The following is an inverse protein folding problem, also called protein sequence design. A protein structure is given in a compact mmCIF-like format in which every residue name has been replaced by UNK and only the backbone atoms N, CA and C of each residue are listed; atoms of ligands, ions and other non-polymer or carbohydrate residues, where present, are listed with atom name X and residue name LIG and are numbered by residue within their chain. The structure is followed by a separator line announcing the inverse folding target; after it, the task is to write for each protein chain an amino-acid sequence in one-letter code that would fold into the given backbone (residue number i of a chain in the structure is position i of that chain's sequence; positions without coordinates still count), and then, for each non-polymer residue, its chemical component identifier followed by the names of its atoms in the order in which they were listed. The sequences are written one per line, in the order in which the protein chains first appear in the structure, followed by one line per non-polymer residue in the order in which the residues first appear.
data_IF_059225026781
#
_entry.id   IF_059225026781
#
_cell.length_a   1.000
_cell.length_b   1.000
_cell.length_c   1.000
_cell.angle_alpha   90.00
_cell.angle_beta   90.00
_cell.angle_gamma   90.00
#
_symmetry.space_group_name_H-M   'P 1'
#
loop_
_entity.id
_entity.type
_entity.pdbx_description
1 polymer ?
#
# COMPACT_ATOMS: atom_id res chain seq x y z
N UNK A 1 -41.62 -43.20 27.55
CA UNK A 1 -40.38 -42.85 27.91
C UNK A 1 -39.29 -43.53 28.36
N UNK A 2 -38.72 -42.90 26.89
CA UNK A 2 -37.06 -43.65 26.32
C UNK A 2 -36.31 -42.39 26.64
N UNK A 3 -35.00 -41.88 27.33
CA UNK A 3 -34.39 -41.17 27.53
C UNK A 3 -33.34 -40.95 26.10
N UNK A 4 -33.28 -39.95 25.33
CA UNK A 4 -31.97 -39.90 24.32
C UNK A 4 -31.74 -38.37 24.87
N UNK A 5 -30.46 -38.13 25.36
CA UNK A 5 -29.48 -37.22 25.63
C UNK A 5 -28.46 -37.48 24.41
N UNK A 6 -28.30 -36.13 24.33
CA UNK A 6 -26.94 -35.73 22.98
C UNK A 6 -26.99 -34.33 23.06
N UNK A 7 -26.17 -33.71 24.04
CA UNK A 7 -24.68 -34.46 24.26
C UNK A 7 -23.48 -33.62 23.22
N UNK A 8 -22.74 -32.64 22.82
CA UNK A 8 -22.10 -32.26 22.24
C UNK A 8 -21.93 -31.84 21.21
N UNK A 9 -21.22 -30.51 20.79
CA UNK A 9 -19.81 -29.65 21.49
C UNK A 9 -19.86 -28.46 20.82
N UNK A 10 -19.12 -27.82 21.34
CA UNK A 10 -18.62 -26.90 21.38
C UNK A 10 -17.23 -26.91 20.24
N UNK A 11 -16.95 -26.68 19.34
CA UNK A 11 -16.42 -26.91 18.30
C UNK A 11 -15.24 -25.59 18.13
N UNK A 12 -14.51 -25.69 18.51
CA UNK A 12 -13.30 -24.13 18.61
C UNK A 12 -13.76 -23.83 16.98
N UNK A 13 -13.45 -22.21 16.36
CA UNK A 13 -13.73 -21.42 15.40
C UNK A 13 -12.64 -22.37 14.71
N UNK A 14 -12.40 -22.77 13.76
CA UNK A 14 -11.54 -23.55 13.00
C UNK A 14 -11.27 -21.75 12.20
N UNK A 15 -10.19 -21.04 12.80
CA UNK A 15 -9.64 -20.01 11.80
C UNK A 15 -9.92 -20.39 9.85
N UNK A 16 -10.35 -20.07 9.28
CA UNK A 16 -10.68 -20.55 7.80
C UNK A 16 -9.31 -21.15 7.03
N UNK A 17 -8.62 -21.84 7.37
CA UNK A 17 -7.45 -22.15 6.51
C UNK A 17 -6.55 -21.23 5.44
N UNK A 18 -8.14 -20.12 5.03
CA UNK A 18 -7.56 -19.32 4.09
C UNK A 18 -6.10 -18.28 5.02
N UNK A 19 -5.35 -18.42 3.72
CA UNK A 19 -4.06 -17.28 4.12
C UNK A 19 -4.60 -15.92 4.52
N UNK A 20 -4.61 -15.33 5.21
CA UNK A 20 -5.13 -14.06 5.33
C UNK A 20 -4.11 -12.99 4.70
N UNK A 21 -3.32 -13.22 3.79
CA UNK A 21 -2.38 -12.24 2.72
C UNK A 21 -3.46 -12.38 1.69
N UNK A 22 -4.39 -13.36 1.37
CA UNK A 22 -5.38 -12.96 0.29
C UNK A 22 -6.36 -12.19 0.06
N UNK A 23 -6.93 -12.47 1.55
CA UNK A 23 -8.22 -10.98 1.78
C UNK A 23 -7.33 -9.64 1.73
N UNK A 24 -6.31 -9.62 2.06
CA UNK A 24 -5.14 -8.58 1.63
C UNK A 24 -5.33 -7.85 0.78
N UNK A 25 -5.21 -8.88 -0.37
CA UNK A 25 -5.27 -8.54 -2.09
C UNK A 25 -6.23 -8.09 -2.52
N UNK A 26 -7.57 -8.89 -1.99
CA UNK A 26 -8.99 -8.77 -2.70
C UNK A 26 -9.32 -7.08 -1.90
N UNK A 27 -8.74 -6.80 -0.56
CA UNK A 27 -8.77 -5.69 -0.13
C UNK A 27 -8.54 -4.46 -1.43
N UNK A 28 -6.86 -4.55 -1.64
CA UNK A 28 -6.32 -3.73 -2.05
C UNK A 28 -6.83 -3.81 -3.60
N UNK A 29 -7.34 -4.93 -4.29
CA UNK A 29 -8.09 -4.81 -5.61
C UNK A 29 -8.79 -4.08 -5.51
N UNK A 30 -10.13 -4.37 -4.79
CA UNK A 30 -11.31 -3.26 -4.69
C UNK A 30 -10.80 -1.72 -4.31
N UNK A 31 -9.94 -1.37 -3.44
CA UNK A 31 -9.35 -0.04 -3.23
C UNK A 31 -8.95 1.01 -4.57
N UNK A 32 -8.22 -0.11 -5.45
CA UNK A 32 -7.64 0.03 -7.10
C UNK A 32 -8.25 0.24 -7.49
N UNK A 33 -9.59 -0.53 -7.84
CA UNK A 33 -10.62 -0.37 -8.71
C UNK A 33 -11.81 1.39 -8.48
N UNK A 34 -11.89 1.45 -7.21
CA UNK A 34 -12.64 2.26 -6.31
C UNK A 34 -11.85 3.43 -7.31
N UNK A 35 -10.39 3.73 -6.62
CA UNK A 35 -9.71 5.16 -6.52
C UNK A 35 -9.02 5.16 -8.23
N UNK A 36 -8.67 4.53 -8.95
CA UNK A 36 -8.16 4.32 -10.06
C UNK A 36 -9.03 3.69 -11.50
N UNK A 37 -10.18 3.17 -11.28
CA UNK A 37 -10.98 2.39 -12.07
C UNK A 37 -9.94 1.10 -12.67
N UNK A 38 -11.19 0.18 -12.84
CA UNK A 38 -10.94 -0.94 -14.09
C UNK A 38 -11.43 -1.33 -14.88
N UNK A 39 -11.37 -1.24 -15.80
CA UNK A 39 -11.97 -1.58 -17.39
C UNK A 39 -12.58 -2.82 -17.67
N UNK A 40 -12.08 -4.07 -17.18
CA UNK A 40 -12.21 -5.39 -17.04
C UNK A 40 -12.89 -5.60 -16.59
N UNK A 41 -13.90 -4.69 -15.29
CA UNK A 41 -14.66 -5.24 -14.48
C UNK A 41 -15.74 -3.83 -15.02
N UNK A 42 -15.46 -2.78 -16.26
CA UNK A 42 -16.11 -1.79 -16.15
C UNK A 42 -16.55 -0.74 -14.29
N UNK A 43 -15.55 -1.04 -13.85
CA UNK A 43 -15.55 0.17 -12.83
C UNK A 43 -14.69 1.50 -13.42
N UNK A 44 -15.65 2.49 -12.86
CA UNK A 44 -14.85 3.91 -13.06
C UNK A 44 -14.41 4.21 -12.00
N UNK A 45 -12.69 4.86 -12.15
CA UNK A 45 -12.74 5.31 -11.10
C UNK A 45 -12.87 7.16 -10.67
N UNK A 46 -12.06 7.49 -9.27
CA UNK A 46 -12.54 8.55 -9.12
C UNK A 46 -11.82 9.72 -9.91
N UNK A 47 -12.43 11.06 -10.66
CA UNK A 47 -11.53 11.91 -11.16
C UNK A 47 -10.52 12.31 -10.47
N UNK A 48 -9.47 12.74 -10.84
CA UNK A 48 -8.08 13.80 -10.63
C UNK A 48 -9.11 15.09 -9.51
N UNK A 49 -8.56 15.46 -8.30
CA UNK A 49 -8.83 16.57 -7.99
C UNK A 49 -7.79 17.54 -9.16
N UNK A 50 -8.62 18.99 -8.97
CA UNK A 50 -8.44 19.94 -9.90
C UNK A 50 -7.80 20.86 -8.86
N UNK A 51 -6.03 21.13 -8.89
CA UNK A 51 -5.62 22.09 -8.39
C UNK A 51 -6.30 23.11 -7.40
N UNK A 52 -7.22 24.25 -7.76
CA UNK A 52 -8.09 24.89 -7.12
C UNK A 52 -9.72 24.07 -6.02
N UNK A 53 -9.25 22.93 -6.41
CA UNK A 53 -10.16 22.00 -5.58
C UNK A 53 -9.40 21.28 -4.32
N UNK A 54 -8.24 21.32 -4.44
CA UNK A 54 -7.50 21.33 -3.40
C UNK A 54 -7.72 21.96 -1.72
N UNK A 55 -7.68 21.44 -0.94
CA UNK A 55 -7.77 22.61 0.57
C UNK A 55 -6.84 23.13 0.96
N UNK A 56 -7.17 24.00 1.68
CA UNK A 56 -5.93 25.12 1.46
C UNK A 56 -5.79 25.27 3.39
N UNK A 57 -6.47 24.57 3.95
CA UNK A 57 -6.15 24.30 4.98
C UNK A 57 -6.61 23.32 5.65
N UNK A 58 -6.68 22.15 6.87
CA UNK A 58 -6.38 21.04 7.28
C UNK A 58 -5.89 19.83 7.19
N UNK A 59 -6.03 18.87 7.84
CA UNK A 59 -5.27 17.43 7.61
C UNK A 59 -6.14 16.32 6.79
N UNK A 60 -5.69 15.69 5.74
CA UNK A 60 -6.35 14.42 5.67
C UNK A 60 -4.89 13.03 6.13
N UNK A 61 -5.76 12.19 6.09
CA UNK A 61 -5.06 10.65 6.27
C UNK A 61 -5.32 9.99 5.17
N UNK A 62 -4.62 9.09 4.63
CA UNK A 62 -5.07 8.56 3.35
C UNK A 62 -4.54 7.15 3.74
N UNK A 63 -5.42 5.59 4.03
CA UNK A 63 -4.79 4.52 4.11
C UNK A 63 -5.38 3.56 2.80
N UNK A 64 -4.45 2.98 2.43
CA UNK A 64 -4.53 2.10 1.46
C UNK A 64 -3.02 0.63 1.25
N UNK A 65 -2.63 0.80 0.28
CA UNK A 65 -1.81 -0.14 0.15
C UNK A 65 -0.21 0.46 -0.59
N UNK A 66 0.86 -0.72 -0.57
CA UNK A 66 1.55 -0.48 -1.33
C UNK A 66 2.25 -1.82 -2.53
N UNK A 67 2.44 -1.55 -3.41
CA UNK A 67 3.04 -2.70 -4.58
C UNK A 67 4.19 -2.18 -4.50
N UNK A 68 5.53 -2.98 -4.45
CA UNK A 68 6.42 -3.28 -5.16
C UNK A 68 7.21 -3.83 -5.48
N UNK A 69 7.45 -3.98 -6.85
CA UNK A 69 8.19 -5.08 -7.82
C UNK A 69 9.85 -4.54 -7.92
N UNK A 70 10.48 -5.70 -7.71
CA UNK A 70 11.87 -5.82 -8.06
C UNK A 70 12.61 -6.58 -9.08
N UNK A 71 13.15 -5.81 -10.15
CA UNK A 71 13.67 -6.58 -10.82
C UNK A 71 15.38 -7.64 -10.87
N UNK A 72 15.23 -8.84 -9.85
CA UNK A 72 15.91 -9.23 -9.76
C UNK A 72 16.20 -10.39 -10.57
N UNK A 73 18.01 -10.61 -10.96
CA UNK A 73 17.84 -11.51 -11.98
C UNK A 73 17.30 -12.80 -12.21
N UNK A 74 17.54 -13.39 -10.78
CA UNK A 74 16.66 -14.88 -11.13
C UNK A 74 15.64 -15.20 -10.86
N UNK A 75 14.96 -14.13 -9.71
CA UNK A 75 13.55 -14.25 -10.03
C UNK A 75 13.01 -12.88 -9.25
N UNK A 76 12.23 -12.29 -9.71
CA UNK A 76 11.57 -11.00 -9.50
C UNK A 76 10.69 -10.80 -8.26
N UNK A 77 10.75 -9.88 -7.73
CA UNK A 77 10.33 -9.93 -6.29
C UNK A 77 9.00 -8.69 -6.15
N UNK A 78 7.49 -9.41 -6.13
CA UNK A 78 6.56 -8.71 -5.91
C UNK A 78 6.14 -8.82 -4.62
N UNK A 79 5.86 -7.18 -3.99
CA UNK A 79 5.61 -7.60 -2.73
C UNK A 79 4.34 -6.49 -2.41
N UNK A 80 3.78 -6.93 -1.70
CA UNK A 80 2.76 -5.89 -1.32
C UNK A 80 2.34 -5.44 0.61
N UNK A 81 2.39 -4.37 0.60
CA UNK A 81 1.99 -3.80 1.90
C UNK A 81 0.81 -3.45 2.27
N UNK A 82 0.75 -2.48 3.42
CA UNK A 82 -0.28 -1.15 3.83
C UNK A 82 0.71 0.20 3.41
N UNK A 83 -0.42 1.05 2.97
CA UNK A 83 0.31 1.93 3.37
C UNK A 83 -0.46 3.10 3.83
N UNK A 84 0.39 4.23 4.70
CA UNK A 84 -0.60 5.43 5.24
C UNK A 84 0.02 6.56 5.22
N UNK A 85 -0.76 7.70 4.69
CA UNK A 85 0.05 8.77 4.12
C UNK A 85 -0.85 9.84 4.78
N UNK A 86 -0.14 10.69 5.69
CA UNK A 86 -0.80 12.42 5.88
C UNK A 86 -0.24 13.62 5.54
N UNK A 87 -1.60 14.45 5.36
CA UNK A 87 -1.05 15.54 4.20
C UNK A 87 -1.55 16.74 5.44
N UNK A 88 -0.99 17.86 6.03
CA UNK A 88 -1.26 18.33 6.08
C UNK A 88 -1.15 19.82 4.66
N UNK A 89 -2.46 20.54 5.16
CA UNK A 89 -2.48 21.83 3.76
C UNK A 89 -2.44 22.91 4.34
N UNK A 90 -2.26 23.06 6.01
CA UNK A 90 -1.78 24.57 6.13
C UNK A 90 -0.08 24.18 6.46
N UNK A 91 0.52 23.35 6.93
CA UNK A 91 1.91 23.42 6.72
C UNK A 91 2.97 22.80 5.89
N UNK A 92 1.67 22.61 4.38
CA UNK A 92 2.38 21.48 3.64
C UNK A 92 3.28 20.51 4.19
N UNK A 93 3.07 20.04 5.31
CA UNK A 93 3.66 18.28 6.03
C UNK A 93 3.01 17.05 4.82
N UNK A 94 4.00 16.30 4.93
CA UNK A 94 3.66 15.14 4.54
C UNK A 94 4.50 13.94 5.19
N UNK A 95 3.57 13.44 6.17
CA UNK A 95 4.22 11.94 6.95
C UNK A 95 3.48 11.13 6.78
N UNK A 96 4.22 9.61 6.80
CA UNK A 96 3.66 8.56 6.82
C UNK A 96 4.37 7.02 6.91
N UNK A 97 3.92 5.91 6.12
CA UNK A 97 4.57 4.25 5.97
C UNK A 97 4.07 3.47 5.46
N UNK A 98 4.86 2.58 4.85
CA UNK A 98 4.20 1.24 4.26
C UNK A 98 5.29 0.47 5.07
N UNK A 99 4.18 -0.51 5.50
CA UNK A 99 4.83 -1.68 6.23
C UNK A 99 3.91 -3.00 6.19
N UNK A 100 3.95 -4.19 6.74
CA UNK A 100 3.66 -5.30 6.30
C UNK A 100 3.42 -5.33 5.55
N UNK A 101 4.92 -5.97 5.01
CA UNK A 101 4.73 -6.69 3.61
C UNK A 101 4.85 -7.63 3.69
N UNK A 102 4.29 -7.99 2.70
CA UNK A 102 4.33 -9.66 1.97
C UNK A 102 4.51 -10.07 0.22
N UNK A 103 5.44 -11.08 0.03
CA UNK A 103 5.50 -11.45 -1.50
C UNK A 103 6.18 -12.15 -1.91
N UNK A 104 6.62 -12.56 -3.02
CA UNK A 104 7.76 -13.26 -3.59
C UNK A 104 9.18 -13.42 -2.50
N UNK A 105 10.00 -13.95 -2.47
CA UNK A 105 11.63 -14.13 -2.13
C UNK A 105 12.03 -14.38 -3.76
N UNK A 106 13.53 -14.34 -3.20
CA UNK A 106 14.35 -15.06 -4.30
C UNK A 106 14.20 -16.73 -4.38
N UNK A 107 13.77 -17.02 -3.38
CA UNK A 107 13.48 -18.55 -4.14
C UNK A 107 12.26 -18.63 -4.46
N UNK A 108 11.20 -17.82 -5.17
CA UNK A 108 10.04 -17.55 -5.56
C UNK A 108 8.92 -18.54 -4.48
N UNK A 109 8.89 -17.94 -2.94
CA UNK A 109 8.35 -18.30 -1.78
C UNK A 109 7.56 -17.12 -1.08
N UNK A 110 6.30 -17.16 -1.20
CA UNK A 110 5.32 -16.37 -0.14
C UNK A 110 5.72 -16.21 1.05
N UNK A 111 6.77 -14.88 1.60
CA UNK A 111 6.88 -14.69 2.73
C UNK A 111 6.16 -13.14 3.10
N UNK A 112 6.38 -13.29 4.37
CA UNK A 112 6.69 -11.90 4.73
C UNK A 112 7.81 -11.45 5.31
N UNK A 113 7.53 -9.59 5.27
CA UNK A 113 9.07 -9.38 5.29
C UNK A 113 8.73 -8.31 6.52
N UNK A 114 9.92 -8.20 7.69
CA UNK A 114 9.82 -7.45 8.20
C UNK A 114 10.90 -6.00 8.23
N UNK A 115 10.63 -4.94 9.07
CA UNK A 115 11.00 -3.58 8.49
C UNK A 115 9.88 -3.00 8.23
N UNK A 116 10.20 -1.55 7.51
CA UNK A 116 9.24 -0.64 6.55
C UNK A 116 9.69 0.61 6.11
N UNK A 117 8.96 1.32 5.48
CA UNK A 117 9.38 2.36 4.82
C UNK A 117 8.53 3.52 5.15
N UNK A 118 9.61 4.87 5.40
CA UNK A 118 9.18 5.48 6.57
C UNK A 118 8.84 6.86 4.85
N UNK A 119 7.83 7.54 5.44
CA UNK A 119 7.20 8.62 4.33
C UNK A 119 7.54 9.76 4.95
N UNK A 120 8.31 10.96 5.11
CA UNK A 120 8.89 11.45 5.71
C UNK A 120 9.30 12.94 5.04
N UNK A 121 8.72 13.26 4.06
CA UNK A 121 9.06 14.68 3.19
C UNK A 121 8.02 14.42 2.27
N UNK A 122 8.27 15.72 1.10
CA UNK A 122 7.18 15.63 -0.08
C UNK A 122 6.92 17.09 -0.29
N UNK A 123 5.79 17.41 -1.42
CA UNK A 123 4.94 18.67 -2.08
C UNK A 123 3.70 18.11 -1.75
N UNK A 124 2.83 18.87 -1.82
CA UNK A 124 1.37 19.39 -2.35
C UNK A 124 1.04 20.23 -2.36
N UNK A 125 2.09 21.67 -3.02
CA UNK A 125 2.08 22.97 -3.39
C UNK A 125 1.61 22.82 -5.43
N UNK A 126 2.42 22.07 -6.04
CA UNK A 126 2.70 22.05 -7.59
C UNK A 126 2.05 20.01 -7.97
N UNK A 127 1.02 19.27 -7.51
CA UNK A 127 0.76 17.79 -7.04
C UNK A 127 1.65 17.48 -6.18
N UNK A 128 1.35 16.19 -5.83
CA UNK A 128 1.46 15.41 -4.58
C UNK A 128 2.83 15.06 -5.36
N UNK A 129 3.97 14.80 -4.47
CA UNK A 129 5.08 14.22 -4.05
C UNK A 129 5.29 13.76 -2.82
N UNK A 130 5.89 12.42 -2.66
CA UNK A 130 6.35 11.55 -1.27
C UNK A 130 7.69 11.48 -1.11
N UNK A 131 8.40 12.02 -0.36
CA UNK A 131 9.86 11.56 -0.09
C UNK A 131 9.84 10.31 0.72
N UNK A 132 10.75 9.32 0.48
CA UNK A 132 10.05 8.01 1.19
C UNK A 132 11.69 7.18 1.29
N UNK A 133 12.17 6.85 2.14
CA UNK A 133 13.24 5.61 2.85
C UNK A 133 12.75 4.17 3.46
N UNK A 134 13.61 3.58 3.75
CA UNK A 134 13.71 2.20 4.49
C UNK A 134 14.01 0.97 3.92
N UNK A 135 13.59 -0.10 5.08
CA UNK A 135 14.59 -1.25 4.39
C UNK A 135 13.87 -2.49 4.70
N UNK A 136 13.05 -3.47 4.28
CA UNK A 136 12.28 -4.79 4.32
C UNK A 136 13.53 -6.01 4.36
N UNK A 137 13.47 -6.84 5.26
CA UNK A 137 14.06 -8.40 5.39
C UNK A 137 13.57 -9.25 5.54
N UNK A 138 13.79 -10.56 4.74
CA UNK A 138 13.11 -11.38 5.03
C UNK A 138 14.00 -12.46 4.44
N UNK A 139 13.59 -13.91 5.41
CA UNK A 139 14.73 -14.94 4.93
C UNK A 139 16.28 -14.70 4.77
N UNK A 140 16.71 -13.77 5.47
CA UNK A 140 18.21 -13.45 5.18
C UNK A 140 18.71 -12.36 4.69
N UNK A 141 17.78 -12.10 4.05
CA UNK A 141 17.87 -11.04 2.81
C UNK A 141 16.98 -9.82 3.20
N UNK A 142 18.20 -8.55 2.57
CA UNK A 142 17.72 -6.99 2.52
C UNK A 142 17.67 -6.15 1.22
N UNK A 143 16.42 -5.58 1.25
CA UNK A 143 15.60 -4.73 0.17
C UNK A 143 15.63 -3.23 0.95
N UNK A 144 16.49 -2.66 0.35
CA UNK A 144 16.84 -1.02 0.60
C UNK A 144 16.04 -0.41 -0.59
N UNK A 145 15.22 0.69 -0.34
CA UNK A 145 14.74 1.50 -1.15
C UNK A 145 14.43 3.08 -0.63
N UNK A 146 14.71 4.27 -1.43
CA UNK A 146 14.50 5.15 -1.45
C UNK A 146 14.41 6.13 -2.72
N UNK A 147 13.47 7.21 -2.67
CA UNK A 147 13.05 7.79 -3.37
C UNK A 147 12.09 8.89 -3.30
N UNK A 148 11.96 9.59 -4.32
CA UNK A 148 10.34 9.90 -4.36
C UNK A 148 9.26 9.82 -5.79
N UNK A 149 8.17 9.03 -4.54
CA UNK A 149 7.24 8.61 -5.37
C UNK A 149 6.21 10.75 -6.10
N UNK A 150 5.95 10.59 -7.19
CA UNK A 150 4.79 11.76 -8.06
C UNK A 150 3.48 10.78 -8.27
N UNK A 151 2.75 12.10 -7.76
CA UNK A 151 1.36 11.57 -7.88
C UNK A 151 0.11 12.24 -7.77
N UNK A 152 -1.10 12.04 -7.75
CA UNK A 152 -2.39 13.06 -7.89
C UNK A 152 -3.32 12.91 -6.35
N UNK A 153 -4.28 14.02 -6.65
CA UNK A 153 -4.90 13.33 -5.88
C UNK A 153 -6.42 13.23 -6.02
N UNK A 154 -7.22 12.29 -5.58
CA UNK A 154 -8.25 11.78 -6.48
C UNK A 154 -9.80 12.51 -5.85
N UNK A 155 -10.84 13.05 -6.58
CA UNK A 155 -12.25 13.08 -5.70
C UNK A 155 -11.68 14.84 -5.43
N UNK A 156 -14.06 15.10 -5.52
CA UNK A 156 -14.18 16.28 -5.26
C UNK A 156 -15.31 16.39 -4.18
N UNK A 157 -14.99 16.88 -3.31
CA UNK A 157 -13.98 16.79 -2.57
C UNK A 157 -12.79 15.71 -1.92
N UNK A 158 -11.33 16.01 -1.96
CA UNK A 158 -10.45 15.06 -2.38
C UNK A 158 -10.34 13.75 -1.17
N UNK A 159 -10.30 12.63 -1.78
CA UNK A 159 -10.64 11.75 -1.00
C UNK A 159 -9.95 10.23 -1.17
N UNK A 160 -8.92 10.63 -2.03
CA UNK A 160 -8.26 9.76 -2.38
C UNK A 160 -6.34 10.27 -3.22
N UNK A 161 -5.15 9.23 -2.78
CA UNK A 161 -4.37 9.89 -3.26
C UNK A 161 -3.50 8.17 -4.02
N UNK A 162 -3.11 8.87 -5.55
CA UNK A 162 -2.33 7.66 -6.09
C UNK A 162 -0.78 8.27 -6.50
N UNK A 163 0.27 7.66 -6.27
CA UNK A 163 1.35 7.99 -6.15
C UNK A 163 2.55 6.54 -6.47
N UNK A 164 3.20 7.24 -7.72
CA UNK A 164 4.23 6.00 -7.84
C UNK A 164 5.88 6.51 -8.39
N UNK A 165 6.69 6.09 -7.99
CA UNK A 165 7.97 5.96 -7.79
C UNK A 165 8.58 4.76 -9.29
N UNK A 166 8.97 5.06 -10.33
CA UNK A 166 9.21 3.81 -11.36
C UNK A 166 10.84 4.37 -11.12
N UNK A 167 11.48 4.54 -10.82
CA UNK A 167 12.85 4.63 -10.46
C UNK A 167 13.73 4.85 -9.22
N UNK A 168 12.78 4.28 -8.54
CA UNK A 168 14.17 4.53 -7.12
C UNK A 168 15.30 3.74 -7.25
N UNK A 169 15.85 4.56 -5.84
CA UNK A 169 17.11 4.05 -5.89
C UNK A 169 16.76 2.80 -4.34
N UNK A 170 17.32 1.31 -5.33
CA UNK A 170 16.49 0.22 -4.97
C UNK A 170 17.90 -0.51 -4.12
N UNK A 171 18.21 -1.00 -3.38
CA UNK A 171 19.84 -2.27 -3.29
C UNK A 171 18.93 -3.38 -2.53
N UNK A 172 19.44 -4.75 -3.56
CA UNK A 172 18.99 -5.88 -2.68
C UNK A 172 20.18 -6.85 -2.23
N UNK A 173 20.60 -6.19 -1.23
CA UNK A 173 21.51 -7.75 -0.66
C UNK A 173 23.14 -6.90 -0.69
N UNK A 174 22.85 -5.44 -1.00
CA UNK A 174 23.80 -4.48 -1.04
C UNK A 174 24.28 -4.08 -2.90
N UNK A 175 23.50 -5.12 -3.68
CA UNK A 175 23.84 -4.49 -5.15
C UNK A 175 22.33 -3.82 -6.00
N UNK A 176 23.09 -3.03 -6.37
CA UNK A 176 22.13 -1.85 -7.04
C UNK A 176 21.08 -2.76 -7.75
N UNK A 177 19.51 -2.69 -7.66
CA UNK A 177 18.70 -3.12 -8.17
C UNK A 177 17.57 -1.83 -8.85
N UNK A 178 17.06 -2.51 -9.88
CA UNK A 178 15.83 -1.69 -10.51
C UNK A 178 14.49 -2.12 -9.61
N UNK A 179 13.26 -1.46 -9.39
CA UNK A 179 12.34 -1.33 -8.44
C UNK A 179 11.54 -0.31 -9.14
N UNK A 180 10.16 -0.45 -8.66
CA UNK A 180 8.73 0.15 -8.71
C UNK A 180 8.15 0.11 -7.88
N UNK A 181 7.97 1.50 -7.17
CA UNK A 181 7.04 1.53 -5.70
C UNK A 181 6.11 2.45 -6.07
N UNK A 182 4.37 1.54 -5.70
CA UNK A 182 3.13 2.56 -6.08
C UNK A 182 2.25 2.49 -5.03
N UNK A 183 1.43 3.66 -4.69
CA UNK A 183 0.94 3.53 -3.34
C UNK A 183 -0.34 3.77 -4.17
N UNK A 184 -1.41 3.30 -3.19
CA UNK A 184 -2.86 4.15 -3.41
C UNK A 184 -3.68 3.93 -1.82
N UNK A 185 -4.28 5.31 -2.02
CA UNK A 185 -4.87 5.60 -0.63
C UNK A 185 -6.00 6.50 -0.84
N UNK A 186 -7.22 5.43 0.20
CA UNK A 186 -8.73 6.35 0.35
C UNK A 186 -8.66 7.08 1.65
N UNK A 187 -9.05 8.71 1.79
CA UNK A 187 -9.33 8.88 3.18
C UNK A 187 -10.32 8.37 3.65
N UNK A 188 -10.77 8.35 4.95
CA UNK A 188 -11.74 7.71 5.70
C UNK A 188 -12.86 9.11 6.15
N UNK A 189 -12.76 10.18 5.28
CA UNK A 189 -13.97 11.17 5.11
C UNK A 189 -13.17 12.36 4.26
N UNK A 190 -13.97 13.51 3.95
CA UNK A 190 -13.38 15.00 3.51
C UNK A 190 -12.84 15.46 4.56
N UNK A 191 -11.38 16.15 4.32
CA UNK A 191 -10.91 16.88 5.28
C UNK A 191 -11.79 18.08 5.76
#
# INVERSE_FOLDING_TARGET
MLLAACGGGGGESAGSGIDPRIARIDSYDALNARVLGDQSIGAIGMSITPDGALPATGTAEFEGFATIRVENPDTPLVLYGDANVAIGFDDHSVHGGMDRFFGTNADGAVTDYSGGIVIDGGSVSDGLSLEYGGTLEAAGDTLTLSGTMNGAFFGDPVSAIAAADYEPEGAYNGASIDATVIIVGEGSGAP
#
